data_IF_663268890177
#
_entry.id   IF_663268890177
#
_cell.length_a   1.000
_cell.length_b   1.000
_cell.length_c   1.000
_cell.angle_alpha   90.00
_cell.angle_beta   90.00
_cell.angle_gamma   90.00
#
_symmetry.space_group_name_H-M   'P 1'
#
loop_
_entity.id
_entity.type
_entity.pdbx_description
1 polymer ?
#
# COMPACT_ATOMS: atom_id res chain seq x y z
N UNK A 1 1.01 15.08 -7.89
CA UNK A 1 0.60 15.40 -8.76
C UNK A 1 0.07 14.79 -9.85
N UNK A 2 0.72 13.49 -10.68
CA UNK A 2 -0.07 13.13 -11.62
C UNK A 2 -1.06 12.64 -11.76
N UNK A 3 -1.36 11.83 -10.47
CA UNK A 3 -2.40 10.61 -10.21
C UNK A 3 -3.80 11.40 -9.67
N UNK A 4 -3.76 12.26 -9.49
CA UNK A 4 -5.11 13.81 -9.33
C UNK A 4 -5.94 13.62 -10.64
N UNK A 5 -5.11 13.93 -12.00
CA UNK A 5 -5.45 14.43 -13.52
C UNK A 5 -5.96 13.21 -13.98
N UNK A 6 -6.14 11.69 -13.42
CA UNK A 6 -6.67 10.78 -13.77
C UNK A 6 -5.56 9.78 -14.50
N UNK A 7 -4.22 10.32 -14.20
CA UNK A 7 -3.32 9.26 -14.59
C UNK A 7 -2.75 8.14 -14.03
N UNK A 8 -3.33 6.61 -14.45
CA UNK A 8 -2.09 5.37 -13.74
C UNK A 8 -0.72 5.32 -13.26
N UNK A 9 -0.56 5.75 -12.14
CA UNK A 9 0.84 5.43 -11.43
C UNK A 9 1.11 4.04 -10.90
N UNK A 10 2.16 4.21 -10.79
CA UNK A 10 3.09 2.89 -10.21
C UNK A 10 3.95 3.03 -9.39
N UNK A 11 4.60 2.54 -8.41
CA UNK A 11 5.61 2.85 -7.57
C UNK A 11 5.69 1.44 -6.65
N UNK A 12 7.13 1.54 -6.42
CA UNK A 12 7.56 0.55 -5.60
C UNK A 12 8.30 0.90 -4.23
N UNK A 13 7.84 0.25 -3.21
CA UNK A 13 8.62 0.50 -1.33
C UNK A 13 9.08 -0.81 -0.89
N UNK A 14 9.88 -0.45 -0.09
CA UNK A 14 10.29 -1.72 0.75
C UNK A 14 10.14 -1.95 2.04
N UNK A 15 8.37 -2.72 1.84
CA UNK A 15 7.95 -2.81 3.49
C UNK A 15 7.35 -3.92 3.02
N UNK A 16 6.94 -5.29 4.26
CA UNK A 16 6.10 -6.44 4.36
C UNK A 16 5.26 -6.76 4.05
N UNK A 17 4.30 -5.54 4.20
CA UNK A 17 2.71 -5.69 4.05
C UNK A 17 1.56 -4.23 3.20
N UNK A 18 1.07 -4.29 3.45
CA UNK A 18 -0.14 -3.37 2.69
C UNK A 18 -0.27 -1.53 3.68
N UNK A 19 0.21 -2.76 4.77
CA UNK A 19 -0.41 -1.30 5.84
C UNK A 19 0.83 -0.39 6.32
N UNK A 20 1.81 -0.93 6.78
CA UNK A 20 3.57 -0.44 6.27
C UNK A 20 3.86 0.24 5.36
N UNK A 21 3.41 -0.32 4.36
CA UNK A 21 3.48 0.27 2.94
C UNK A 21 2.84 1.98 3.30
N UNK A 22 1.64 2.04 3.69
CA UNK A 22 0.76 3.50 3.95
C UNK A 22 1.18 4.03 4.90
N UNK A 23 1.28 3.37 5.97
CA UNK A 23 2.25 4.37 7.51
C UNK A 23 3.96 4.67 7.18
N UNK A 24 4.72 4.06 5.90
CA UNK A 24 5.68 5.01 5.70
C UNK A 24 5.69 5.73 4.79
N UNK A 25 4.77 5.60 3.55
CA UNK A 25 4.21 6.94 2.91
C UNK A 25 3.96 7.90 3.48
N UNK A 26 3.23 7.95 5.12
CA UNK A 26 3.06 8.75 5.30
C UNK A 26 4.05 9.74 6.72
N UNK A 27 4.20 8.45 6.97
CA UNK A 27 5.94 9.22 8.07
C UNK A 27 7.16 9.81 7.76
N UNK A 28 6.96 10.22 5.64
CA UNK A 28 8.10 11.20 5.80
C UNK A 28 7.08 12.54 5.25
N UNK A 29 6.22 12.45 5.89
CA UNK A 29 5.68 14.18 6.10
C UNK A 29 5.79 14.62 7.66
N UNK A 30 5.61 15.79 8.07
CA UNK A 30 5.69 16.27 9.56
C UNK A 30 4.27 15.88 10.27
N UNK A 31 4.39 15.92 11.41
CA UNK A 31 3.11 15.51 12.24
C UNK A 31 1.77 16.43 11.84
N UNK A 32 1.98 17.46 11.62
CA UNK A 32 0.89 18.45 11.44
C UNK A 32 0.33 17.93 10.32
N UNK A 33 0.86 17.63 9.04
CA UNK A 33 0.73 17.64 7.46
C UNK A 33 0.17 15.86 7.52
N UNK A 34 0.44 14.69 8.64
CA UNK A 34 0.22 13.30 8.23
C UNK A 34 -1.13 12.94 7.87
N UNK A 35 -2.17 14.21 8.70
CA UNK A 35 -3.41 13.43 9.03
C UNK A 35 -3.88 13.88 7.28
N UNK A 36 -3.94 15.28 6.87
CA UNK A 36 -4.55 15.29 5.45
C UNK A 36 -3.91 14.96 4.49
N UNK A 37 -2.28 14.38 4.72
CA UNK A 37 -1.89 13.27 3.68
C UNK A 37 -2.76 11.84 3.65
N UNK A 38 -3.24 11.11 4.68
CA UNK A 38 -3.45 10.08 4.64
C UNK A 38 -4.84 10.00 4.19
N UNK A 39 -5.72 11.47 4.28
CA UNK A 39 -6.84 11.36 4.00
C UNK A 39 -6.57 11.75 2.22
N UNK A 40 -5.96 12.53 1.44
CA UNK A 40 -5.87 12.28 0.42
C UNK A 40 -5.05 11.34 -0.62
N UNK A 41 -3.99 10.23 0.30
CA UNK A 41 -3.27 9.10 -0.01
C UNK A 41 -5.11 8.71 -0.34
N UNK A 42 -5.52 8.02 0.88
CA UNK A 42 -6.94 7.18 0.80
C UNK A 42 -7.99 7.69 -0.50
N UNK A 43 -7.87 9.02 -1.24
CA UNK A 43 -8.65 9.23 -2.70
C UNK A 43 -8.14 8.74 -3.46
N UNK A 44 -6.75 8.80 -3.67
CA UNK A 44 -5.60 8.20 -5.12
C UNK A 44 -5.45 7.07 -4.91
N UNK A 45 -5.33 6.46 -3.57
CA UNK A 45 -4.74 4.78 -3.68
C UNK A 45 -5.93 4.06 -4.40
N UNK A 46 -5.46 3.28 -5.08
CA UNK A 46 -6.50 2.31 -5.71
C UNK A 46 -5.79 0.60 -5.35
N UNK A 47 -4.93 0.44 -5.22
CA UNK A 47 -4.54 -0.56 -4.35
C UNK A 47 -2.67 -0.95 -3.65
N UNK A 48 -2.43 -2.12 -2.95
CA UNK A 48 -1.54 -2.11 -2.30
C UNK A 48 -1.34 -3.67 -2.69
N UNK A 49 0.20 -3.66 -3.24
CA UNK A 49 0.46 -5.14 -3.52
C UNK A 49 1.70 -5.24 -3.16
N UNK A 50 1.82 -6.29 -1.70
CA UNK A 50 3.15 -6.44 -1.30
C UNK A 50 3.76 -8.35 -1.42
N UNK A 51 4.87 -8.29 -1.83
CA UNK A 51 5.06 -9.57 -2.48
C UNK A 51 6.86 -10.06 -1.80
N UNK A 52 6.34 -10.93 -1.72
CA UNK A 52 7.45 -11.82 -0.97
C UNK A 52 8.51 -13.30 -1.41
N UNK A 53 9.26 -13.38 -1.98
CA UNK A 53 9.34 -14.90 -2.21
C UNK A 53 9.46 -15.82 -1.03
N UNK A 54 8.93 -16.82 -1.35
CA UNK A 54 8.74 -17.89 -0.28
C UNK A 54 9.38 -19.63 -1.24
N UNK A 55 10.48 -20.26 -0.38
CA UNK A 55 10.95 -21.41 -1.24
C UNK A 55 9.89 -22.41 -1.58
N UNK A 56 10.25 -23.01 -2.76
CA UNK A 56 9.40 -23.75 -3.20
C UNK A 56 9.47 -25.41 -2.49
N UNK A 57 8.18 -26.28 -2.08
CA UNK A 57 8.17 -27.46 -1.64
C UNK A 57 9.23 -28.69 -2.58
N UNK A 58 9.17 -28.31 -4.07
CA UNK A 58 10.38 -29.37 -4.57
C UNK A 58 11.84 -28.68 -4.21
N UNK A 59 12.05 -27.80 -3.43
CA UNK A 59 13.72 -27.37 -3.41
C UNK A 59 14.04 -26.56 -4.34
N UNK A 60 13.60 -26.42 -5.77
CA UNK A 60 13.69 -25.63 -7.07
C UNK A 60 13.21 -24.07 -7.10
N UNK A 61 13.76 -23.17 -6.68
CA UNK A 61 13.33 -21.58 -6.87
C UNK A 61 12.22 -21.06 -6.19
N UNK A 62 11.69 -20.61 -6.22
CA UNK A 62 10.90 -19.57 -5.29
C UNK A 62 9.71 -19.20 -6.17
N UNK A 63 8.17 -19.46 -5.05
CA UNK A 63 7.55 -18.77 -5.56
C UNK A 63 6.68 -17.31 -4.75
N UNK A 64 6.12 -16.37 -5.29
CA UNK A 64 6.20 -15.50 -4.92
C UNK A 64 4.55 -15.68 -4.14
N UNK A 65 4.65 -15.44 -2.28
CA UNK A 65 3.62 -15.13 -1.73
C UNK A 65 3.23 -13.71 -1.63
N UNK A 66 1.56 -13.53 -2.45
CA UNK A 66 0.95 -11.75 -2.71
C UNK A 66 0.27 -11.39 -1.73
N UNK A 67 0.48 -10.53 -0.68
CA UNK A 67 -0.55 -9.84 -0.28
C UNK A 67 -1.43 -8.63 -1.12
N UNK A 68 -2.75 -8.74 -1.24
CA UNK A 68 -3.23 -7.77 -2.26
C UNK A 68 -4.48 -6.80 -1.04
N UNK A 69 -3.80 -5.54 -1.05
CA UNK A 69 -4.86 -4.73 -0.18
C UNK A 69 -5.62 -3.81 -1.62
N UNK A 70 -6.88 -4.18 -1.53
CA UNK A 70 -7.49 -3.36 -2.78
C UNK A 70 -8.14 -1.97 -2.33
N UNK A 71 -8.21 -1.19 -2.46
CA UNK A 71 -8.28 0.52 -1.98
C UNK A 71 -10.50 0.00 -2.52
N UNK A 72 -11.24 -0.79 -1.74
CA UNK A 72 -12.81 -0.46 -1.52
C UNK A 72 -13.30 1.13 -0.62
N UNK A 73 -14.12 1.62 -1.19
CA UNK A 73 -15.17 2.97 -0.30
C UNK A 73 -14.58 2.84 1.05
N UNK A 74 -15.02 1.35 1.69
CA UNK A 74 -15.01 0.87 3.29
C UNK A 74 -13.35 1.38 3.55
N UNK A 75 -12.36 0.54 2.86
CA UNK A 75 -11.02 0.97 3.08
C UNK A 75 -10.77 2.36 3.21
N UNK A 76 -11.37 2.77 2.33
CA UNK A 76 -10.98 4.54 2.09
C UNK A 76 -11.37 4.93 3.41
N UNK A 77 -12.34 5.15 4.01
CA UNK A 77 -13.71 5.48 5.11
C UNK A 77 -12.43 5.07 6.17
N UNK A 78 -12.19 3.52 6.66
CA UNK A 78 -11.57 3.23 7.52
C UNK A 78 -10.20 2.49 7.41
N UNK A 79 -9.05 3.17 7.09
CA UNK A 79 -7.60 2.66 6.84
C UNK A 79 -7.26 1.37 7.64
N UNK A 80 -7.90 1.42 8.98
CA UNK A 80 -7.32 0.73 10.43
C UNK A 80 -7.87 -0.37 10.40
N UNK A 81 -8.62 -1.03 9.76
CA UNK A 81 -10.40 -2.10 10.40
C UNK A 81 -9.94 -3.31 10.29
N UNK A 82 -8.41 -3.19 10.27
CA UNK A 82 -8.00 -4.78 10.28
C UNK A 82 -7.06 -5.44 11.69
N UNK A 83 -7.70 -4.37 12.60
CA UNK A 83 -7.70 -4.99 14.31
C UNK A 83 -8.71 -5.26 14.85
#
# INVERSE_FOLDING_TARGET
NVKETGHLVFSTLHTLDATETINRIISVFPPHQQRQIRLQLASVLNASIAQRLIPRKDGTGRSPGVEVLVATPFVKTHPNSDQ
#
